data_IF_480559764444
#
_entry.id   IF_480559764444
#
_cell.length_a   1.000
_cell.length_b   1.000
_cell.length_c   1.000
_cell.angle_alpha   90.00
_cell.angle_beta   90.00
_cell.angle_gamma   90.00
#
_symmetry.space_group_name_H-M   'P 1'
#
loop_
_entity.id
_entity.type
_entity.pdbx_description
1 polymer ?
#
# COMPACT_ATOMS: atom_id res chain seq x y z
N UNK A 1 27.73 -13.93 -30.43
CA UNK A 1 27.13 -14.48 -29.10
C UNK A 1 28.00 -13.92 -27.96
N UNK A 2 27.12 -13.09 -26.93
CA UNK A 2 27.75 -12.60 -25.98
C UNK A 2 28.45 -13.68 -24.71
N UNK A 3 29.67 -13.64 -24.23
CA UNK A 3 29.84 -14.57 -23.01
C UNK A 3 29.29 -14.02 -22.09
N UNK A 4 28.73 -14.27 -21.17
CA UNK A 4 27.76 -13.66 -19.76
C UNK A 4 28.51 -14.48 -18.62
N UNK A 5 29.57 -13.17 -18.39
CA UNK A 5 30.48 -13.31 -17.06
C UNK A 5 29.98 -13.90 -16.20
N UNK A 6 28.91 -13.04 -15.92
CA UNK A 6 27.91 -13.33 -14.39
C UNK A 6 27.34 -14.43 -13.92
N UNK A 7 27.31 -15.31 -15.54
CA UNK A 7 26.84 -17.00 -14.87
C UNK A 7 28.35 -17.88 -14.07
N UNK A 8 29.84 -16.90 -14.55
CA UNK A 8 30.83 -17.50 -13.98
C UNK A 8 30.88 -17.20 -12.70
N UNK A 9 30.53 -16.05 -12.22
CA UNK A 9 30.94 -15.58 -10.90
C UNK A 9 30.26 -14.23 -11.25
N UNK A 10 28.99 -14.21 -10.09
CA UNK A 10 28.20 -13.07 -10.02
C UNK A 10 28.48 -12.01 -8.97
N UNK A 11 29.49 -12.43 -8.11
CA UNK A 11 30.49 -11.24 -7.24
C UNK A 11 31.52 -10.36 -8.21
N UNK A 12 31.77 -11.01 -9.54
CA UNK A 12 32.59 -10.41 -10.15
C UNK A 12 32.16 -8.51 -10.49
N UNK A 13 32.87 -7.94 -10.26
CA UNK A 13 32.52 -5.79 -10.11
C UNK A 13 33.10 -5.62 -11.17
N UNK A 14 34.02 -5.85 -11.93
CA UNK A 14 34.98 -5.25 -13.01
C UNK A 14 35.07 -6.45 -13.61
N UNK A 15 35.23 -5.70 -15.29
CA UNK A 15 35.63 -6.72 -16.62
C UNK A 15 36.41 -5.94 -17.78
N UNK A 16 36.85 -6.52 -18.45
CA UNK A 16 37.09 -5.61 -20.01
C UNK A 16 36.60 -6.48 -20.79
N UNK A 17 36.00 -5.68 -21.85
CA UNK A 17 35.44 -6.41 -23.02
C UNK A 17 35.76 -5.47 -24.41
N UNK A 18 35.19 -6.06 -25.74
CA UNK A 18 35.64 -5.31 -26.93
C UNK A 18 34.24 -4.96 -27.61
N UNK A 19 34.27 -3.54 -27.49
CA UNK A 19 32.80 -2.97 -28.79
C UNK A 19 32.57 -3.89 -29.75
N UNK A 20 31.43 -4.48 -30.14
CA UNK A 20 31.27 -5.14 -31.45
C UNK A 20 30.12 -4.60 -32.02
N UNK A 21 29.48 -3.44 -31.57
CA UNK A 21 28.65 -2.64 -32.67
C UNK A 21 28.42 -1.66 -31.55
N UNK A 22 27.92 -0.04 -31.83
CA UNK A 22 27.72 0.81 -31.51
C UNK A 22 26.75 1.79 -32.48
N UNK A 23 25.35 1.70 -32.22
CA UNK A 23 24.64 1.97 -32.96
C UNK A 23 23.84 3.38 -32.45
N UNK A 24 23.78 4.28 -32.77
CA UNK A 24 23.40 5.87 -32.52
C UNK A 24 21.77 5.98 -32.65
N UNK A 25 21.30 5.89 -31.45
CA UNK A 25 19.20 5.62 -31.23
C UNK A 25 19.48 7.22 -31.09
N UNK A 26 17.88 7.55 -31.05
CA UNK A 26 17.14 9.24 -30.76
C UNK A 26 17.99 9.47 -29.41
N UNK A 27 18.26 9.31 -28.22
CA UNK A 27 18.23 9.89 -27.36
C UNK A 27 19.87 9.16 -26.67
N UNK A 28 19.70 8.07 -27.01
CA UNK A 28 20.99 6.88 -26.50
C UNK A 28 21.65 6.50 -27.27
N UNK A 29 22.47 5.59 -26.33
CA UNK A 29 23.38 4.95 -27.87
C UNK A 29 23.06 3.02 -27.48
N UNK A 30 22.92 2.17 -28.46
CA UNK A 30 22.76 0.72 -28.27
C UNK A 30 24.41 -0.08 -28.48
N UNK A 31 24.46 -0.45 -27.61
CA UNK A 31 26.38 -0.78 -27.67
C UNK A 31 25.94 -2.50 -27.28
N UNK A 32 26.81 -3.10 -28.33
CA UNK A 32 26.88 -5.13 -28.03
C UNK A 32 28.44 -4.90 -27.96
N UNK A 33 28.81 -5.74 -26.65
CA UNK A 33 29.71 -6.43 -26.10
C UNK A 33 30.43 -7.67 -26.18
N UNK A 34 30.99 -8.45 -26.57
CA UNK A 34 31.88 -9.40 -26.59
C UNK A 34 31.81 -10.49 -25.55
N UNK A 35 32.01 -9.88 -24.47
CA UNK A 35 31.20 -10.27 -23.26
C UNK A 35 31.13 -9.06 -22.37
N UNK A 36 30.27 -9.72 -21.11
CA UNK A 36 29.42 -9.20 -20.03
C UNK A 36 28.93 -9.67 -19.06
N UNK A 37 28.99 -8.69 -17.42
CA UNK A 37 29.09 -8.75 -16.37
C UNK A 37 28.25 -8.16 -16.03
N UNK A 38 27.10 -7.40 -17.12
CA UNK A 38 25.35 -6.88 -16.60
C UNK A 38 24.37 -7.99 -17.09
N UNK A 39 24.03 -8.65 -15.80
CA UNK A 39 23.00 -9.01 -16.10
C UNK A 39 21.39 -8.44 -17.12
N UNK A 40 21.09 -8.63 -18.12
CA UNK A 40 20.12 -7.69 -18.56
C UNK A 40 18.46 -8.22 -17.74
N UNK A 41 17.49 -7.58 -17.93
CA UNK A 41 16.30 -7.52 -17.75
C UNK A 41 15.74 -9.26 -18.49
N UNK A 42 15.77 -10.14 -17.21
CA UNK A 42 15.04 -11.50 -17.86
C UNK A 42 14.21 -12.16 -16.59
N UNK A 43 13.91 -12.96 -16.92
CA UNK A 43 13.50 -13.79 -15.65
C UNK A 43 12.15 -13.04 -14.26
N UNK A 44 11.71 -11.59 -14.56
CA UNK A 44 11.03 -10.84 -13.56
C UNK A 44 11.87 -10.00 -13.09
N UNK A 45 13.32 -9.80 -12.93
CA UNK A 45 14.65 -9.03 -12.35
C UNK A 45 14.96 -8.21 -13.44
N UNK A 46 15.13 -7.25 -13.04
CA UNK A 46 15.08 -5.80 -13.57
C UNK A 46 16.98 -6.09 -14.30
N UNK A 47 17.10 -5.11 -15.28
CA UNK A 47 18.70 -5.46 -15.38
C UNK A 47 19.46 -4.23 -14.23
N UNK A 48 20.78 -4.84 -14.55
CA UNK A 48 21.73 -4.45 -13.98
C UNK A 48 22.33 -2.73 -14.18
N UNK A 49 23.13 -1.97 -13.45
CA UNK A 49 23.30 -0.84 -13.16
C UNK A 49 24.64 -0.80 -13.21
N UNK A 50 25.08 0.15 -14.10
CA UNK A 50 26.92 0.33 -13.85
C UNK A 50 27.74 1.57 -15.03
N UNK A 51 28.81 1.17 -15.43
CA UNK A 51 29.11 1.79 -16.15
C UNK A 51 30.33 1.12 -17.37
N UNK A 52 30.75 1.92 -18.22
CA UNK A 52 31.37 1.42 -19.39
C UNK A 52 32.65 2.84 -19.86
N UNK A 53 34.00 2.66 -19.14
CA UNK A 53 34.86 3.37 -19.69
C UNK A 53 33.91 4.89 -18.97
N UNK A 54 33.74 4.87 -17.38
CA UNK A 54 32.73 6.09 -17.26
C UNK A 54 31.35 6.38 -17.54
N UNK A 55 31.21 5.84 -18.83
CA UNK A 55 29.74 6.33 -19.46
C UNK A 55 28.62 5.09 -18.62
N UNK A 56 27.76 6.18 -18.39
CA UNK A 56 26.67 5.55 -17.64
C UNK A 56 25.35 4.24 -18.72
N UNK A 57 25.49 3.15 -17.90
CA UNK A 57 24.66 1.71 -18.99
C UNK A 57 23.32 2.29 -17.63
N UNK A 58 22.63 2.42 -18.92
CA UNK A 58 21.30 3.26 -18.58
C UNK A 58 20.20 1.69 -18.12
N UNK A 59 20.25 1.23 -19.26
CA UNK A 59 19.45 -0.65 -19.15
C UNK A 59 20.45 -1.33 -19.93
N UNK A 60 19.86 -2.53 -19.83
CA UNK A 60 20.42 -3.80 -20.78
C UNK A 60 19.24 -5.06 -20.96
N UNK A 61 19.43 -5.17 -21.99
CA UNK A 61 18.50 -5.83 -23.02
C UNK A 61 18.22 -6.92 -23.85
N UNK A 62 17.53 -8.15 -23.16
CA UNK A 62 17.84 -9.34 -24.74
C UNK A 62 17.29 -9.23 -25.79
N UNK A 63 17.94 -8.60 -26.94
CA UNK A 63 16.77 -8.53 -28.29
C UNK A 63 17.51 -9.88 -29.09
N UNK A 64 17.14 -10.62 -29.80
CA UNK A 64 16.96 -11.99 -30.73
C UNK A 64 18.49 -12.51 -30.17
N UNK A 65 18.27 -13.01 -28.83
CA UNK A 65 19.71 -13.61 -28.63
C UNK A 65 20.76 -12.98 -27.72
N UNK A 66 21.06 -11.41 -28.38
CA UNK A 66 21.74 -10.66 -28.25
C UNK A 66 21.44 -9.70 -26.91
N UNK A 67 22.92 -9.63 -25.96
CA UNK A 67 22.31 -8.72 -24.75
C UNK A 67 23.08 -7.13 -25.48
N UNK A 68 22.35 -6.38 -25.40
CA UNK A 68 22.11 -4.73 -25.50
C UNK A 68 22.38 -3.87 -24.23
N UNK A 69 23.46 -3.35 -24.41
CA UNK A 69 23.82 -2.29 -23.37
C UNK A 69 23.09 -0.84 -23.85
N UNK A 70 22.37 -0.16 -23.27
CA UNK A 70 21.84 1.20 -23.41
C UNK A 70 22.77 1.85 -22.79
N UNK A 71 23.30 3.44 -23.48
CA UNK A 71 24.01 4.26 -22.92
C UNK A 71 24.03 6.03 -23.30
N UNK A 72 24.46 6.62 -22.37
CA UNK A 72 24.29 7.86 -22.68
C UNK A 72 25.24 8.39 -23.66
N UNK A 73 26.55 7.80 -23.79
CA UNK A 73 27.33 8.22 -25.01
C UNK A 73 28.13 6.87 -25.75
N UNK A 74 28.75 7.36 -26.87
CA UNK A 74 29.26 6.71 -27.53
C UNK A 74 30.37 5.28 -27.49
N UNK A 75 30.52 4.60 -27.61
CA UNK A 75 31.53 3.26 -26.97
C UNK A 75 32.26 2.64 -28.54
N UNK A 76 33.78 2.39 -28.28
CA UNK A 76 34.12 2.10 -29.29
C UNK A 76 35.53 0.96 -28.45
N UNK A 77 36.14 -0.17 -29.22
CA UNK A 77 37.27 -0.78 -28.82
C UNK A 77 37.36 -1.49 -27.86
N UNK A 78 38.29 -1.24 -26.95
CA UNK A 78 38.17 -2.23 -25.74
C UNK A 78 37.55 -0.95 -24.28
N UNK A 79 36.92 -1.66 -23.95
CA UNK A 79 36.12 -0.81 -22.42
C UNK A 79 36.41 -1.39 -21.27
N UNK A 80 36.17 -0.49 -20.27
CA UNK A 80 36.17 -1.27 -19.10
C UNK A 80 34.91 -0.96 -18.26
N UNK A 81 34.45 -2.15 -17.83
CA UNK A 81 32.96 -2.34 -17.51
C UNK A 81 32.74 -2.75 -15.72
N UNK A 82 32.20 -1.92 -14.72
CA UNK A 82 32.16 -2.02 -13.60
C UNK A 82 30.48 -1.66 -13.36
N UNK A 83 30.27 -2.86 -12.91
CA UNK A 83 28.63 -3.19 -11.95
C UNK A 83 28.77 -2.14 -10.98
N UNK A 84 27.12 -1.68 -10.90
CA UNK A 84 26.72 -1.22 -9.42
C UNK A 84 26.69 -2.17 -8.78
N UNK A 85 27.44 -3.10 -7.28
CA UNK A 85 27.72 -3.97 -6.86
C UNK A 85 26.46 -3.85 -5.42
N UNK A 86 26.55 -2.75 -5.51
CA UNK A 86 25.10 -2.97 -4.30
C UNK A 86 23.87 -3.08 -4.64
N UNK A 87 23.78 -2.72 -5.73
CA UNK A 87 22.35 -2.64 -6.51
C UNK A 87 22.03 -4.42 -6.90
N UNK A 88 22.77 -4.80 -7.58
CA UNK A 88 23.26 -6.38 -8.01
C UNK A 88 23.14 -7.01 -6.29
N UNK A 89 23.28 -6.91 -5.42
CA UNK A 89 23.90 -7.54 -4.17
C UNK A 89 22.75 -7.21 -3.65
N UNK A 90 21.73 -6.38 -3.93
CA UNK A 90 20.40 -6.59 -3.06
C UNK A 90 19.51 -7.07 -4.34
N UNK A 91 19.54 -7.33 -5.53
CA UNK A 91 18.65 -8.37 -6.34
C UNK A 91 19.29 -9.69 -6.46
N UNK A 92 20.82 -9.89 -5.85
CA UNK A 92 21.04 -11.14 -5.98
C UNK A 92 20.54 -11.90 -4.50
N UNK A 93 20.53 -11.43 -2.90
CA UNK A 93 19.76 -11.24 -2.19
C UNK A 93 18.10 -11.44 -2.20
N UNK A 94 17.33 -10.63 -2.61
CA UNK A 94 16.06 -10.73 -3.06
C UNK A 94 15.71 -11.80 -3.92
N UNK A 95 16.59 -12.34 -4.97
CA UNK A 95 16.08 -13.37 -5.82
C UNK A 95 15.84 -14.78 -5.14
N UNK A 96 17.58 -14.55 -4.32
CA UNK A 96 17.78 -15.73 -3.39
C UNK A 96 17.07 -16.04 -2.95
N UNK A 97 16.03 -15.48 -2.06
CA UNK A 97 15.00 -14.97 -1.28
C UNK A 97 13.43 -16.00 -2.04
N UNK A 98 13.40 -15.70 -3.21
CA UNK A 98 12.49 -16.36 -3.73
C UNK A 98 12.59 -17.85 -3.70
N UNK A 99 13.76 -18.24 -4.08
CA UNK A 99 13.69 -19.33 -4.02
C UNK A 99 13.87 -20.03 -2.76
N UNK A 100 14.22 -19.78 -2.18
CA UNK A 100 13.60 -20.29 -0.49
C UNK A 100 12.18 -20.35 -0.33
N UNK A 101 11.47 -18.65 -0.18
CA UNK A 101 10.27 -19.18 -0.38
C UNK A 101 9.38 -19.99 -1.21
N UNK A 102 9.93 -20.38 -2.45
CA UNK A 102 8.87 -20.94 -3.46
C UNK A 102 9.10 -22.40 -3.03
N UNK A 103 10.43 -22.93 -3.02
CA UNK A 103 10.51 -24.20 -2.66
C UNK A 103 9.83 -24.51 -1.02
N UNK A 104 9.72 -24.00 -0.49
CA UNK A 104 9.39 -24.02 0.86
C UNK A 104 7.64 -24.00 0.74
N UNK A 105 7.65 -23.48 -0.28
CA UNK A 105 5.63 -22.97 -0.29
C UNK A 105 5.26 -24.57 -1.16
N UNK A 106 6.35 -24.89 -1.78
CA UNK A 106 6.04 -26.26 -2.64
C UNK A 106 6.58 -27.60 -2.16
N UNK A 107 7.07 -27.06 -1.15
CA UNK A 107 7.51 -28.52 -0.30
C UNK A 107 6.50 -29.00 0.84
N UNK A 108 6.22 -27.81 1.52
CA UNK A 108 5.18 -28.09 2.52
C UNK A 108 3.80 -28.23 2.22
N UNK A 109 3.17 -27.36 1.06
CA UNK A 109 1.76 -26.74 0.88
C UNK A 109 1.13 -27.37 -0.48
N UNK A 110 2.54 -27.84 -1.66
CA UNK A 110 2.40 -28.50 -2.82
C UNK A 110 2.04 -27.57 -4.18
N UNK A 111 2.04 -26.58 -3.40
CA UNK A 111 1.45 -25.16 -4.37
C UNK A 111 2.73 -24.89 -5.49
N UNK A 112 2.26 -24.26 -6.92
CA UNK A 112 3.97 -24.40 -7.42
C UNK A 112 3.45 -22.33 -7.60
N UNK A 113 4.70 -21.87 -7.94
CA UNK A 113 4.71 -20.68 -8.49
C UNK A 113 4.59 -19.98 -9.97
N UNK A 114 3.19 -19.73 -10.00
CA UNK A 114 2.66 -19.32 -11.30
C UNK A 114 3.22 -17.99 -11.75
N UNK A 115 4.05 -17.14 -11.49
CA UNK A 115 4.24 -15.51 -11.56
C UNK A 115 5.51 -14.76 -10.65
N UNK A 116 6.17 -14.59 -10.87
CA UNK A 116 7.34 -13.45 -9.82
C UNK A 116 7.37 -12.32 -10.96
N UNK A 117 7.73 -11.32 -9.99
CA UNK A 117 8.40 -9.96 -10.11
C UNK A 117 9.33 -9.51 -9.35
N UNK A 118 10.29 -8.92 -9.15
CA UNK A 118 10.98 -8.36 -8.69
C UNK A 118 11.64 -7.04 -9.27
N UNK A 119 10.79 -6.29 -8.33
CA UNK A 119 10.88 -4.40 -8.58
C UNK A 119 11.94 -3.94 -7.45
N UNK A 120 12.18 -2.47 -7.85
CA UNK A 120 13.06 -1.72 -6.88
C UNK A 120 13.00 -1.79 -5.30
N UNK A 121 11.52 -1.82 -5.06
CA UNK A 121 10.69 -1.72 -3.62
C UNK A 121 10.67 -3.52 -3.25
N UNK A 122 9.87 -3.99 -3.77
CA UNK A 122 9.01 -5.28 -3.34
C UNK A 122 9.35 -6.48 -4.20
N UNK A 123 9.01 -7.43 -3.48
CA UNK A 123 8.98 -9.05 -4.92
C UNK A 123 7.95 -8.96 -4.46
N UNK A 124 7.08 -9.85 -5.57
CA UNK A 124 6.06 -10.72 -5.89
C UNK A 124 6.17 -11.66 -6.39
N UNK A 125 5.40 -13.13 -5.69
CA UNK A 125 5.39 -13.96 -5.89
C UNK A 125 3.73 -14.29 -6.14
N UNK A 126 3.34 -15.33 -7.01
CA UNK A 126 1.85 -16.17 -7.41
C UNK A 126 2.36 -17.42 -7.33
N UNK A 127 1.07 -17.85 -6.04
CA UNK A 127 1.04 -19.26 -6.10
C UNK A 127 -0.52 -19.39 -6.41
N UNK A 128 -0.32 -21.11 -6.91
CA UNK A 128 -1.74 -21.63 -7.02
C UNK A 128 -2.88 -22.05 -6.54
N UNK A 129 -1.91 -21.95 -4.98
CA UNK A 129 -3.36 -22.14 -3.48
C UNK A 129 -3.51 -21.19 -3.04
N UNK A 130 -4.27 -21.47 -1.57
CA UNK A 130 -4.65 -20.58 -1.13
C UNK A 130 -3.78 -20.82 0.68
N UNK A 131 -2.86 -19.82 1.17
CA UNK A 131 -2.21 -19.72 2.39
C UNK A 131 -3.28 -18.71 3.47
N UNK A 132 -3.81 -19.21 4.70
CA UNK A 132 -4.22 -18.79 6.12
C UNK A 132 -2.65 -18.04 6.96
N UNK A 133 -3.08 -17.12 7.85
CA UNK A 133 -2.38 -16.37 7.85
C UNK A 133 -1.22 -17.11 9.25
N UNK A 134 -1.64 -18.19 9.98
CA UNK A 134 -0.66 -19.36 10.60
C UNK A 134 0.41 -20.00 9.71
N UNK A 135 -0.15 -20.57 8.39
CA UNK A 135 0.82 -20.93 7.31
C UNK A 135 1.84 -19.81 6.77
N UNK A 136 1.37 -18.66 6.78
CA UNK A 136 1.95 -17.41 6.70
C UNK A 136 3.45 -17.50 7.50
N UNK A 137 2.77 -17.17 8.65
CA UNK A 137 3.64 -17.14 9.77
C UNK A 137 4.73 -18.21 10.07
N UNK A 138 4.30 -19.39 9.56
CA UNK A 138 5.19 -20.87 9.90
C UNK A 138 5.75 -20.85 8.55
N UNK A 139 5.32 -20.20 7.51
CA UNK A 139 6.50 -20.00 6.00
C UNK A 139 7.56 -18.72 6.36
N UNK A 140 7.09 -18.17 7.01
CA UNK A 140 8.31 -16.47 7.51
C UNK A 140 9.27 -17.50 8.00
N UNK A 141 8.81 -17.84 9.67
CA UNK A 141 9.52 -18.46 10.70
C UNK A 141 10.44 -20.05 9.52
N UNK A 142 9.94 -20.48 8.81
CA UNK A 142 10.95 -21.77 8.22
C UNK A 142 11.73 -21.06 7.48
N UNK A 143 11.80 -20.17 6.17
CA UNK A 143 12.06 -19.52 5.84
C UNK A 143 13.60 -18.37 5.96
N UNK A 144 12.94 -18.00 7.16
CA UNK A 144 14.28 -17.15 7.99
C UNK A 144 14.97 -18.72 9.00
N UNK A 145 14.80 -19.77 9.19
CA UNK A 145 15.74 -21.05 9.50
C UNK A 145 16.71 -21.37 8.45
N UNK A 146 16.16 -21.40 7.32
CA UNK A 146 17.04 -21.99 6.41
C UNK A 146 17.67 -20.66 5.89
N UNK A 147 17.73 -19.74 6.16
CA UNK A 147 18.85 -18.52 6.63
C UNK A 147 19.53 -18.90 7.44
N UNK A 148 19.57 -18.75 8.19
CA UNK A 148 20.19 -18.99 9.93
C UNK A 148 21.10 -20.44 9.16
N UNK A 149 20.83 -21.65 8.54
CA UNK A 149 21.31 -22.90 8.24
C UNK A 149 22.61 -22.30 7.69
N UNK A 150 22.82 -21.31 6.65
CA UNK A 150 23.68 -20.77 6.18
C UNK A 150 23.85 -22.30 5.15
N UNK A 151 22.81 -22.69 4.26
CA UNK A 151 23.03 -23.51 3.30
C UNK A 151 23.56 -22.96 1.99
N UNK A 152 24.62 -24.04 1.36
CA UNK A 152 24.99 -23.06 0.17
C UNK A 152 23.82 -22.90 -0.94
N UNK A 153 24.48 -22.52 -2.06
CA UNK A 153 23.53 -22.27 -3.08
C UNK A 153 24.66 -22.34 -4.11
N UNK A 154 24.14 -23.58 -5.26
CA UNK A 154 25.10 -24.06 -6.39
C UNK A 154 24.14 -23.45 -7.74
N UNK A 155 24.91 -22.96 -8.46
CA UNK A 155 24.42 -22.38 -9.40
C UNK A 155 25.45 -23.36 -10.89
N UNK A 156 24.95 -23.91 -11.31
CA UNK A 156 25.30 -24.67 -12.49
C UNK A 156 24.48 -25.33 -13.51
N UNK A 157 25.12 -25.54 -14.92
CA UNK A 157 24.75 -26.23 -16.14
C UNK A 157 25.25 -27.77 -15.98
N UNK A 158 24.32 -28.19 -16.20
CA UNK A 158 24.21 -29.87 -15.76
C UNK A 158 24.24 -30.48 -17.17
N UNK A 159 24.92 -31.34 -16.82
CA UNK A 159 25.41 -32.38 -18.24
C UNK A 159 24.03 -32.85 -19.11
N UNK A 160 23.57 -33.34 -18.37
CA UNK A 160 21.52 -33.55 -18.32
C UNK A 160 20.39 -32.97 -17.28
N UNK A 161 19.80 -32.54 -17.31
CA UNK A 161 18.97 -31.78 -16.85
C UNK A 161 17.93 -32.85 -16.14
N UNK A 162 17.61 -33.31 -16.59
CA UNK A 162 16.27 -34.81 -16.75
C UNK A 162 16.50 -35.46 -15.21
N UNK A 163 18.46 -35.27 -14.85
CA UNK A 163 18.69 -36.23 -14.00
C UNK A 163 18.23 -35.56 -12.60
N UNK A 164 17.43 -34.37 -12.69
CA UNK A 164 17.41 -33.37 -11.39
C UNK A 164 15.56 -33.00 -11.24
N UNK A 165 15.14 -33.27 -10.23
CA UNK A 165 14.20 -32.54 -9.89
C UNK A 165 14.19 -31.36 -9.71
N UNK A 166 13.85 -30.47 -10.64
CA UNK A 166 13.69 -28.73 -10.75
C UNK A 166 12.23 -28.04 -11.15
N UNK A 167 12.10 -27.29 -10.41
CA UNK A 167 10.63 -26.22 -10.86
C UNK A 167 11.68 -25.96 -11.70
N UNK A 168 10.79 -25.66 -12.70
CA UNK A 168 10.51 -24.38 -14.18
C UNK A 168 9.28 -23.48 -14.18
N UNK A 169 9.72 -22.43 -14.31
CA UNK A 169 8.41 -21.55 -14.93
C UNK A 169 8.25 -21.26 -16.46
N UNK A 170 9.13 -22.21 -17.07
CA UNK A 170 8.68 -22.21 -18.82
C UNK A 170 9.40 -23.27 -19.62
N UNK A 171 9.04 -23.54 -20.60
CA UNK A 171 9.53 -24.84 -21.28
C UNK A 171 11.11 -23.78 -21.56
N UNK A 172 11.83 -24.77 -21.64
CA UNK A 172 13.60 -24.18 -22.35
C UNK A 172 14.01 -24.97 -23.46
N UNK A 173 14.34 -24.63 -24.39
CA UNK A 173 14.67 -25.46 -25.48
C UNK A 173 16.38 -25.13 -25.77
N UNK A 174 16.78 -24.20 -24.45
CA UNK A 174 18.46 -24.06 -24.38
C UNK A 174 18.87 -24.41 -23.99
N UNK A 175 20.40 -24.24 -22.97
CA UNK A 175 21.14 -25.72 -21.86
C UNK A 175 20.59 -24.39 -20.96
N UNK A 176 19.79 -25.51 -19.14
CA UNK A 176 19.45 -25.09 -18.59
C UNK A 176 20.35 -24.67 -17.37
N UNK A 177 20.41 -23.35 -17.21
CA UNK A 177 21.26 -23.39 -15.24
C UNK A 177 20.08 -23.73 -14.66
N UNK A 178 20.28 -24.38 -13.53
CA UNK A 178 19.79 -24.83 -12.33
C UNK A 178 20.58 -24.06 -11.36
N UNK A 179 19.58 -23.78 -10.18
CA UNK A 179 20.13 -22.96 -8.91
C UNK A 179 19.46 -23.93 -8.11
N UNK A 180 20.87 -24.42 -7.26
CA UNK A 180 20.22 -25.69 -6.18
C UNK A 180 20.33 -24.77 -5.05
N UNK A 181 19.51 -24.98 -3.89
CA UNK A 181 19.44 -24.36 -2.42
C UNK A 181 19.21 -25.90 -1.90
N UNK A 182 20.46 -26.74 -1.11
CA UNK A 182 20.42 -27.70 -0.79
C UNK A 182 18.90 -28.28 0.32
N UNK A 183 18.43 -28.99 0.07
CA UNK A 183 17.41 -29.91 0.57
C UNK A 183 16.33 -28.78 0.70
N UNK A 184 15.79 -27.72 -0.25
CA UNK A 184 15.43 -26.85 0.13
C UNK A 184 14.35 -26.41 -1.17
N UNK A 185 15.29 -25.91 -2.88
CA UNK A 185 14.97 -26.16 -3.75
C UNK A 185 15.88 -26.31 -4.87
N UNK A 186 15.38 -26.98 -6.29
CA UNK A 186 16.27 -26.94 -7.38
C UNK A 186 15.32 -26.44 -8.20
N UNK A 187 15.54 -25.14 -9.19
CA UNK A 187 15.10 -24.33 -9.96
C UNK A 187 15.40 -23.96 -11.08
N UNK A 188 15.91 -24.08 -12.29
CA UNK A 188 15.85 -23.98 -13.84
C UNK A 188 15.73 -22.03 -13.40
N UNK A 189 16.74 -21.40 -13.61
CA UNK A 189 17.21 -20.11 -13.25
C UNK A 189 18.30 -19.15 -13.73
N UNK A 190 17.91 -18.14 -14.65
CA UNK A 190 19.78 -17.74 -15.48
C UNK A 190 19.94 -16.38 -15.03
N UNK A 191 19.19 -15.77 -13.67
CA UNK A 191 19.89 -14.63 -12.68
C UNK A 191 21.04 -15.05 -11.92
N UNK A 192 21.49 -13.86 -11.56
CA UNK A 192 22.77 -14.05 -10.56
C UNK A 192 22.25 -14.27 -8.59
N UNK A 193 22.97 -15.03 -8.46
CA UNK A 193 22.85 -15.48 -6.88
C UNK A 193 23.45 -15.44 -6.10
N UNK A 194 23.33 -14.76 -4.42
CA UNK A 194 24.17 -15.16 -3.87
C UNK A 194 24.60 -16.86 -3.38
N UNK A 195 25.90 -16.67 -2.44
CA UNK A 195 26.30 -18.03 -2.54
C UNK A 195 25.87 -18.62 -1.23
N UNK A 196 25.17 -18.50 -0.43
CA UNK A 196 24.46 -19.01 0.80
C UNK A 196 23.62 -18.29 1.01
N UNK A 197 22.59 -19.14 2.00
CA UNK A 197 21.46 -18.77 2.43
C UNK A 197 21.54 -17.24 3.56
N UNK A 198 23.13 -17.87 4.28
CA UNK A 198 22.90 -16.24 5.09
C UNK A 198 23.22 -15.15 4.54
N UNK A 199 23.49 -15.25 3.45
CA UNK A 199 23.71 -13.74 2.36
C UNK A 199 22.51 -13.24 2.07
N UNK A 200 21.40 -13.69 1.83
CA UNK A 200 19.95 -13.50 1.36
C UNK A 200 19.54 -12.60 3.00
N UNK A 201 19.87 -12.27 3.70
CA UNK A 201 19.27 -12.13 5.43
C UNK A 201 18.47 -12.15 5.23
N UNK A 202 17.33 -11.62 6.40
CA UNK A 202 16.19 -11.81 6.73
C UNK A 202 14.99 -11.92 5.58
N UNK A 203 14.17 -12.88 5.64
CA UNK A 203 13.12 -12.51 4.78
C UNK A 203 12.06 -12.29 5.07
N UNK A 204 11.02 -10.81 4.92
CA UNK A 204 10.00 -10.54 5.20
C UNK A 204 8.98 -10.17 4.55
N UNK A 205 7.28 -11.02 5.03
CA UNK A 205 6.01 -11.20 4.32
C UNK A 205 5.65 -9.87 4.65
N UNK A 206 5.56 -9.07 3.93
CA UNK A 206 4.90 -7.90 3.86
C UNK A 206 3.02 -7.47 4.23
N UNK A 207 2.51 -8.42 3.00
CA UNK A 207 1.20 -8.66 2.90
C UNK A 207 0.97 -9.59 2.25
N UNK A 208 -0.22 -10.18 1.90
CA UNK A 208 -0.29 -11.42 1.15
C UNK A 208 -1.91 -11.24 1.05
N UNK A 209 -2.06 -11.62 -0.72
CA UNK A 209 -3.50 -11.28 -1.27
C UNK A 209 -3.83 -12.55 -1.72
N UNK A 210 -5.46 -12.16 -2.13
CA UNK A 210 -6.17 -12.77 -3.15
C UNK A 210 -6.01 -12.89 -4.29
N UNK A 211 -5.47 -13.74 -5.24
CA UNK A 211 -5.09 -13.41 -6.77
C UNK A 211 -5.07 -14.44 -7.24
N UNK A 212 -6.62 -13.91 -8.57
CA UNK A 212 -6.58 -15.20 -9.54
C UNK A 212 -7.22 -16.08 -8.67
N UNK A 213 -7.29 -17.38 -8.99
CA UNK A 213 -7.47 -19.01 -7.91
C UNK A 213 -6.48 -19.00 -6.55
N UNK A 214 -5.74 -18.26 -6.58
CA UNK A 214 -3.97 -18.66 -5.08
C UNK A 214 -4.11 -17.42 -4.56
N UNK A 215 -2.99 -17.09 -4.18
CA UNK A 215 -1.86 -16.34 -3.55
C UNK A 215 -1.45 -15.13 -4.09
N UNK A 216 -1.31 -13.94 -4.08
CA UNK A 216 -0.14 -13.05 -4.09
C UNK A 216 0.61 -12.84 -2.72
N UNK A 217 1.90 -13.10 -2.76
CA UNK A 217 2.81 -12.30 -1.48
C UNK A 217 3.53 -11.41 -1.89
N UNK A 218 3.72 -10.19 -1.33
CA UNK A 218 4.30 -9.55 -1.38
C UNK A 218 5.30 -9.53 0.20
N UNK A 219 6.91 -9.41 -0.62
CA UNK A 219 8.03 -9.52 0.69
C UNK A 219 9.60 -9.23 0.15
N UNK A 220 10.19 -8.94 1.16
CA UNK A 220 11.58 -8.08 0.82
C UNK A 220 12.82 -8.75 1.46
N UNK A 221 13.97 -8.73 1.08
CA UNK A 221 14.90 -9.77 1.86
C UNK A 221 16.10 -8.81 2.26
N UNK A 222 16.89 -9.07 3.27
CA UNK A 222 18.19 -8.82 3.28
C UNK A 222 18.19 -6.71 3.31
N UNK A 223 18.86 -6.19 2.72
CA UNK A 223 18.95 -4.66 2.80
C UNK A 223 17.70 -4.28 2.83
N UNK A 224 16.23 -4.83 2.11
CA UNK A 224 15.39 -4.07 1.99
C UNK A 224 13.78 -4.58 3.01
N UNK A 225 14.60 -5.72 3.57
CA UNK A 225 13.97 -6.29 5.03
C UNK A 225 14.55 -5.38 6.19
N UNK A 226 15.63 -4.66 6.40
CA UNK A 226 16.05 -3.39 7.13
C UNK A 226 15.44 -2.76 6.86
N UNK A 227 15.68 -2.15 5.72
CA UNK A 227 14.51 -0.99 5.61
C UNK A 227 13.17 -0.57 5.54
N UNK A 228 12.58 -1.75 5.82
CA UNK A 228 11.15 -1.77 6.56
C UNK A 228 11.08 -1.68 7.19
N UNK A 229 11.90 -2.71 8.33
CA UNK A 229 11.79 -2.82 9.64
C UNK A 229 12.20 -1.17 10.46
N UNK A 230 13.06 -0.35 9.68
CA UNK A 230 13.47 0.49 10.33
C UNK A 230 12.29 1.76 10.62
N UNK A 231 11.69 1.99 8.84
CA UNK A 231 10.64 2.74 8.90
C UNK A 231 9.73 2.51 9.84
N UNK A 232 9.39 1.19 10.07
CA UNK A 232 8.18 0.72 10.83
C UNK A 232 8.23 1.19 12.15
N UNK A 233 9.73 1.05 12.72
CA UNK A 233 10.05 1.46 13.82
C UNK A 233 10.05 2.23 14.53
N UNK A 234 10.92 3.50 13.20
CA UNK A 234 10.80 4.88 13.91
C UNK A 234 9.10 5.27 14.05
N UNK A 235 8.16 4.81 12.80
CA UNK A 235 6.99 4.70 13.61
C UNK A 235 6.52 4.84 14.98
N UNK A 236 6.64 3.52 15.19
CA UNK A 236 6.39 2.65 16.40
C UNK A 236 6.61 3.70 17.25
N UNK A 237 7.98 4.08 17.78
CA UNK A 237 8.67 5.11 18.45
C UNK A 237 8.21 6.28 18.55
N UNK A 238 7.57 6.94 17.10
CA UNK A 238 6.68 8.27 17.58
C UNK A 238 5.50 7.94 17.87
N UNK A 239 4.88 6.72 17.67
CA UNK A 239 3.28 7.21 18.38
C UNK A 239 3.78 6.61 19.93
N UNK A 240 5.04 5.84 20.32
CA UNK A 240 5.09 5.76 21.88
C UNK A 240 4.99 6.84 22.45
N UNK A 241 5.47 7.17 21.83
CA UNK A 241 6.15 8.73 22.14
C UNK A 241 4.79 10.21 22.38
N UNK A 242 4.09 10.25 21.39
CA UNK A 242 2.88 10.63 21.62
C UNK A 242 1.62 10.33 22.70
N UNK A 243 1.90 8.59 22.96
CA UNK A 243 1.19 7.67 23.61
C UNK A 243 1.73 7.99 25.28
N UNK A 244 3.28 8.18 25.51
CA UNK A 244 3.39 7.90 26.21
C UNK A 244 3.70 6.73 27.43
N UNK A 245 4.16 5.34 26.01
CA UNK A 245 3.10 4.01 26.59
C UNK A 245 4.87 3.46 25.59
N UNK A 246 4.97 2.13 26.32
CA UNK A 246 6.25 1.38 25.32
C UNK A 246 5.49 0.92 24.06
N UNK A 247 6.55 0.73 23.23
CA UNK A 247 5.79 0.00 21.62
C UNK A 247 5.07 -1.20 21.91
N UNK A 248 5.28 -1.84 23.03
CA UNK A 248 4.34 -3.05 22.93
C UNK A 248 2.98 -2.93 23.44
N UNK A 249 2.89 -2.04 24.35
CA UNK A 249 1.72 -1.05 24.48
C UNK A 249 0.71 -0.21 23.54
N UNK A 250 1.14 -0.11 22.40
CA UNK A 250 0.67 0.97 21.58
C UNK A 250 -0.84 0.71 21.25
N UNK A 251 -1.56 -0.39 20.72
CA UNK A 251 -2.91 -0.78 20.50
C UNK A 251 -3.29 -0.75 21.73
N UNK A 252 -3.23 -1.08 23.12
CA UNK A 252 -3.80 -0.92 24.13
C UNK A 252 -4.07 0.78 24.30
N UNK A 253 -2.98 1.54 24.08
CA UNK A 253 -3.38 2.97 24.12
C UNK A 253 -3.81 3.53 23.20
N UNK A 254 -4.40 3.21 22.05
CA UNK A 254 -4.88 3.47 21.14
C UNK A 254 -6.16 3.42 21.53
N UNK A 255 -6.58 2.04 21.64
CA UNK A 255 -8.04 1.73 22.17
C UNK A 255 -8.39 2.40 23.64
N UNK A 256 -7.13 2.92 24.40
CA UNK A 256 -7.66 4.01 25.66
C UNK A 256 -8.36 5.26 25.13
N UNK A 257 -7.25 5.60 24.21
CA UNK A 257 -7.62 6.69 23.48
C UNK A 257 -9.10 7.30 23.03
N UNK A 258 -9.65 6.26 21.89
CA UNK A 258 -10.32 5.72 21.52
C UNK A 258 -11.97 5.67 22.07
N UNK A 259 -11.56 5.19 23.13
CA UNK A 259 -12.44 4.76 24.87
C UNK A 259 -12.98 6.34 25.03
N UNK A 260 -11.53 7.15 25.47
CA UNK A 260 -11.88 8.25 26.00
C UNK A 260 -12.43 9.56 25.35
N UNK A 261 -12.08 9.50 24.29
CA UNK A 261 -12.79 10.00 22.97
C UNK A 261 -14.16 10.16 22.80
N UNK A 262 -14.83 9.19 22.84
CA UNK A 262 -15.78 8.32 22.96
C UNK A 262 -16.63 8.63 24.01
N UNK A 263 -16.42 8.66 25.50
CA UNK A 263 -17.21 9.07 26.65
C UNK A 263 -16.83 10.61 27.11
N UNK A 264 -16.04 11.21 26.15
CA UNK A 264 -15.96 12.91 26.35
C UNK A 264 -17.20 13.32 24.90
N UNK A 265 -16.95 12.39 23.62
CA UNK A 265 -18.62 13.07 23.15
C UNK A 265 -19.87 13.08 23.78
N UNK A 266 -19.56 11.67 24.10
CA UNK A 266 -21.10 11.68 25.26
C UNK A 266 -21.53 12.86 26.62
N UNK A 267 -20.26 12.92 27.39
CA UNK A 267 -20.31 13.63 28.54
C UNK A 267 -20.67 15.08 27.57
N UNK A 268 -20.10 15.79 26.42
CA UNK A 268 -20.23 17.01 25.94
C UNK A 268 -21.42 17.34 25.20
N UNK A 269 -22.16 16.27 24.68
CA UNK A 269 -23.70 15.67 24.54
C UNK A 269 -24.64 16.48 25.37
N UNK A 270 -24.25 15.24 26.94
CA UNK A 270 -25.38 15.64 28.18
C UNK A 270 -25.07 16.91 28.57
N UNK A 271 -23.72 17.33 28.48
CA UNK A 271 -23.80 18.87 28.82
C UNK A 271 -24.45 20.11 27.86
N UNK A 272 -24.26 19.48 26.66
CA UNK A 272 -25.09 20.03 25.87
C UNK A 272 -26.62 20.75 25.87
N UNK A 273 -27.54 19.04 26.33
CA UNK A 273 -28.58 18.78 26.65
C UNK A 273 -28.84 19.77 27.67
N UNK A 274 -27.96 19.69 28.96
CA UNK A 274 -28.36 20.53 30.26
C UNK A 274 -28.12 22.01 29.91
N UNK A 275 -27.76 22.48 28.93
CA UNK A 275 -27.50 24.18 28.58
C UNK A 275 -29.22 23.79 27.74
N UNK A 276 -29.30 23.11 27.22
CA UNK A 276 -30.40 23.27 26.68
C UNK A 276 -32.20 23.30 27.32
N UNK A 277 -32.23 22.64 28.43
CA UNK A 277 -32.88 22.17 29.36
C UNK A 277 -33.22 23.86 30.33
N UNK A 278 -31.74 24.24 30.89
CA UNK A 278 -31.88 25.31 31.30
C UNK A 278 -32.43 27.12 30.04
N UNK A 279 -31.67 27.02 29.07
CA UNK A 279 -32.09 27.67 28.65
C UNK A 279 -34.38 27.44 28.13
N UNK A 280 -34.25 26.26 28.17
CA UNK A 280 -36.05 26.14 27.61
C UNK A 280 -36.24 26.53 29.17
N UNK A 281 -36.24 25.83 30.34
CA UNK A 281 -36.87 26.39 31.35
C UNK A 281 -37.04 28.28 31.48
N UNK A 282 -36.45 28.56 31.71
CA UNK A 282 -36.52 30.31 31.65
C UNK A 282 -37.30 30.90 30.18
N UNK A 283 -37.63 29.83 29.69
CA UNK A 283 -38.11 31.01 28.42
C UNK A 283 -39.98 30.50 28.74
N UNK A 284 -40.72 31.62 28.52
CA UNK A 284 -41.91 31.75 28.47
C UNK A 284 -42.72 31.04 27.54
N UNK A 285 -44.29 30.71 27.49
CA UNK A 285 -44.95 30.79 26.72
C UNK A 285 -45.17 31.45 25.40
N UNK A 286 -45.26 31.09 24.57
CA UNK A 286 -45.14 31.65 22.86
C UNK A 286 -45.35 31.20 21.57
N UNK A 287 -46.10 32.06 21.08
CA UNK A 287 -47.16 31.31 19.76
C UNK A 287 -46.16 30.07 18.97
N UNK A 288 -44.43 30.92 18.52
CA UNK A 288 -43.60 30.12 17.82
C UNK A 288 -42.23 30.55 18.62
N UNK A 289 -41.30 29.93 18.28
CA UNK A 289 -39.62 29.89 18.71
C UNK A 289 -39.19 29.66 17.33
N UNK A 290 -38.22 30.82 16.95
CA UNK A 290 -37.07 30.27 15.75
C UNK A 290 -36.10 31.00 16.61
N UNK A 291 -35.24 29.47 16.16
CA UNK A 291 -34.13 29.66 16.59
C UNK A 291 -32.84 29.47 15.51
N UNK A 292 -31.74 30.54 15.19
CA UNK A 292 -30.51 30.39 14.88
C UNK A 292 -29.32 30.43 15.47
N UNK A 293 -28.70 29.32 14.90
CA UNK A 293 -27.37 28.76 16.45
C UNK A 293 -26.24 27.93 14.80
N UNK A 294 -24.77 28.24 15.28
CA UNK A 294 -23.89 27.78 14.66
C UNK A 294 -23.66 26.52 14.81
N UNK A 295 -23.90 25.74 15.78
CA UNK A 295 -23.25 24.82 16.07
C UNK A 295 -24.36 23.65 16.96
N UNK A 296 -24.61 22.78 16.77
CA UNK A 296 -25.31 21.56 17.28
C UNK A 296 -25.33 20.49 16.31
N UNK A 297 -24.94 19.29 16.46
CA UNK A 297 -25.64 18.10 16.04
C UNK A 297 -26.93 17.47 16.12
N UNK A 298 -27.18 16.90 14.66
CA UNK A 298 -28.82 16.86 14.46
C UNK A 298 -29.46 16.20 15.85
N UNK A 299 -29.14 15.06 16.45
CA UNK A 299 -29.40 14.87 17.52
C UNK A 299 -29.54 15.89 18.71
N UNK A 300 -28.49 16.26 18.85
CA UNK A 300 -29.19 17.73 19.82
C UNK A 300 -29.68 18.97 19.23
N UNK A 301 -30.16 19.07 18.31
CA UNK A 301 -31.16 20.08 17.14
C UNK A 301 -32.67 19.15 17.60
N UNK A 302 -32.66 18.17 17.07
CA UNK A 302 -34.09 17.21 17.70
C UNK A 302 -34.05 17.49 18.77
N UNK A 303 -33.32 17.33 19.91
CA UNK A 303 -33.66 17.14 21.42
C UNK A 303 -34.07 18.84 21.60
N UNK A 304 -33.35 19.93 21.33
CA UNK A 304 -33.46 21.07 21.37
C UNK A 304 -35.39 21.70 20.92
N UNK A 305 -35.05 20.90 19.69
CA UNK A 305 -36.47 21.18 19.53
C UNK A 305 -37.46 20.39 19.92
N UNK A 306 -37.69 19.21 20.64
CA UNK A 306 -38.49 18.67 20.96
C UNK A 306 -39.17 19.13 22.68
N UNK A 307 -37.94 19.85 23.53
CA UNK A 307 -37.61 20.24 24.47
C UNK A 307 -38.67 21.91 24.48
N UNK A 308 -38.04 23.08 23.01
CA UNK A 308 -39.29 24.10 22.80
C UNK A 308 -40.77 23.53 23.06
N UNK A 309 -40.73 22.73 22.06
CA UNK A 309 -41.96 22.41 21.20
C UNK A 309 -43.53 22.56 22.41
N UNK A 310 -43.46 22.24 23.40
CA UNK A 310 -44.43 22.08 24.71
C UNK A 310 -44.68 23.42 25.47
N UNK A 311 -43.62 24.72 24.71
CA UNK A 311 -43.80 25.73 25.18
C UNK A 311 -44.22 26.48 23.89
N UNK A 312 -44.64 25.96 22.92
CA UNK A 312 -45.23 26.33 22.06
C UNK A 312 -46.82 26.59 21.63
N UNK A 313 -47.61 27.02 21.06
CA UNK A 313 -48.61 26.96 20.47
C UNK A 313 -49.30 26.81 19.19
N UNK A 314 -47.89 27.20 17.80
CA UNK A 314 -48.11 27.21 16.88
C UNK A 314 -46.59 25.99 15.71
N UNK A 315 -45.54 26.73 16.24
CA UNK A 315 -44.33 26.03 15.84
C UNK A 315 -43.19 26.61 16.21
N UNK A 316 -41.90 25.15 16.45
CA UNK A 316 -40.51 25.39 16.47
C UNK A 316 -39.91 25.37 15.09
N UNK A 317 -39.25 26.14 14.97
CA UNK A 317 -38.45 26.35 14.13
C UNK A 317 -36.67 26.16 14.82
N UNK A 318 -35.89 25.32 14.70
CA UNK A 318 -34.56 25.63 14.76
C UNK A 318 -33.65 25.70 13.64
N UNK A 319 -32.20 27.10 12.93
CA UNK A 319 -31.66 26.36 12.22
C UNK A 319 -30.47 26.42 12.28
N UNK A 320 -29.52 25.37 12.35
CA UNK A 320 -28.12 25.05 11.99
C UNK A 320 -26.79 25.81 11.62
N UNK A 321 -26.54 26.51 11.17
CA UNK A 321 -25.38 26.80 9.97
C UNK A 321 -25.01 28.10 10.44
N UNK A 322 -24.24 28.42 9.15
CA UNK A 322 -23.14 29.57 8.73
C UNK A 322 -23.52 30.42 7.37
N UNK A 323 -23.40 31.40 7.27
CA UNK A 323 -23.29 31.89 5.76
C UNK A 323 -24.24 31.76 4.51
N UNK A 324 -25.53 31.73 4.62
CA UNK A 324 -26.66 31.48 4.61
C UNK A 324 -27.25 30.25 4.29
N UNK A 325 -26.05 29.46 4.93
CA UNK A 325 -26.48 27.52 4.22
C UNK A 325 -27.13 26.82 6.17
N UNK A 326 -28.21 26.64 6.09
CA UNK A 326 -28.96 26.02 7.40
C UNK A 326 -29.26 24.75 7.40
N UNK A 327 -29.12 23.88 8.29
CA UNK A 327 -29.49 23.00 8.48
C UNK A 327 -30.37 22.79 9.35
N UNK A 328 -31.82 22.37 8.86
CA UNK A 328 -33.10 23.35 9.44
C UNK A 328 -34.07 21.80 10.35
N UNK A 329 -34.70 21.93 11.69
CA UNK A 329 -35.87 21.25 11.70
C UNK A 329 -37.02 22.18 11.85
N UNK A 330 -38.16 21.92 11.41
CA UNK A 330 -39.68 22.37 11.85
C UNK A 330 -40.19 21.54 12.39
N UNK A 331 -41.22 21.76 13.38
CA UNK A 331 -42.14 20.92 14.21
C UNK A 331 -43.51 22.23 14.50
N UNK A 332 -44.55 21.62 14.10
CA UNK A 332 -45.68 22.08 14.40
C UNK A 332 -47.24 21.91 14.77
N UNK A 333 -47.68 22.13 15.43
CA UNK A 333 -49.34 21.67 16.27
C UNK A 333 -49.98 21.67 14.75
N UNK A 334 -49.69 22.13 13.61
CA UNK A 334 -50.42 22.19 12.37
C UNK A 334 -49.60 21.43 11.81
N UNK A 335 -49.78 21.17 10.22
CA UNK A 335 -49.02 20.54 9.32
C UNK A 335 -48.28 21.69 8.98
N UNK A 336 -46.79 20.75 9.69
CA UNK A 336 -45.42 21.16 9.67
C UNK A 336 -45.09 21.09 8.30
N UNK A 337 -45.70 20.39 6.81
CA UNK A 337 -45.34 20.57 5.36
C UNK A 337 -45.72 22.37 4.81
N UNK A 338 -47.10 22.76 5.53
CA UNK A 338 -47.02 23.91 5.54
C UNK A 338 -46.07 25.09 5.23
N UNK A 339 -45.40 25.17 6.64
CA UNK A 339 -44.18 26.02 6.69
C UNK A 339 -43.12 25.70 5.54
N UNK A 340 -42.69 23.84 5.40
CA UNK A 340 -41.54 23.78 4.56
C UNK A 340 -42.00 23.92 3.60
N UNK A 341 -43.24 24.22 2.36
CA UNK A 341 -44.09 24.49 1.27
C UNK A 341 -44.02 26.01 0.84
N UNK A 342 -44.13 26.80 2.32
CA UNK A 342 -43.80 28.46 2.17
C UNK A 342 -42.22 28.74 1.62
N UNK A 343 -41.46 27.90 2.60
CA UNK A 343 -39.83 27.99 2.45
C UNK A 343 -39.40 27.56 1.28
N UNK A 344 -40.00 26.45 0.55
CA UNK A 344 -39.57 26.53 -0.50
C UNK A 344 -40.06 26.94 -2.14
N UNK A 345 -41.17 28.07 -1.47
CA UNK A 345 -41.51 28.95 -2.60
C UNK A 345 -40.47 30.01 -2.69
N UNK A 346 -39.73 30.56 -1.84
CA UNK A 346 -38.41 31.38 -1.72
C UNK A 346 -37.34 30.83 -2.04
N UNK A 347 -36.82 29.94 -1.12
CA UNK A 347 -35.80 29.31 -1.37
C UNK A 347 -35.46 27.81 -2.17
N UNK A 348 -34.08 27.34 -2.27
CA UNK A 348 -33.93 25.71 -3.05
C UNK A 348 -33.79 25.11 -1.42
N UNK A 349 -34.32 23.91 -1.35
CA UNK A 349 -34.49 23.37 -0.02
C UNK A 349 -34.43 22.50 -0.53
N UNK A 350 -33.44 21.38 -0.26
CA UNK A 350 -33.15 19.61 -0.02
C UNK A 350 -33.28 19.17 0.99
N UNK A 351 -35.18 18.76 1.39
CA UNK A 351 -35.64 18.25 2.53
C UNK A 351 -36.84 17.95 2.35
N UNK A 352 -37.52 17.22 3.80
CA UNK A 352 -39.13 16.77 3.29
C UNK A 352 -39.65 16.19 4.84
N UNK A 353 -40.17 15.63 4.72
CA UNK A 353 -40.35 15.46 6.66
C UNK A 353 -42.45 15.13 6.35
N UNK A 354 -43.04 14.67 7.51
CA UNK A 354 -44.34 14.47 7.83
C UNK A 354 -45.21 15.29 8.23
N UNK A 355 -46.08 15.18 8.41
CA UNK A 355 -46.93 16.32 9.24
C UNK A 355 -46.70 16.91 10.49
N UNK A 356 -46.15 16.21 11.42
CA UNK A 356 -45.59 15.95 12.57
C UNK A 356 -44.30 17.12 12.44
N UNK A 357 -43.46 16.67 11.57
CA UNK A 357 -42.17 17.27 11.59
C UNK A 357 -41.48 17.18 9.97
N UNK A 358 -40.69 18.44 9.42
CA UNK A 358 -39.80 18.63 8.39
C UNK A 358 -38.63 18.91 9.10
N UNK A 359 -37.67 18.40 8.11
CA UNK A 359 -36.26 18.51 8.22
C UNK A 359 -35.41 19.01 6.66
N UNK A 360 -34.53 19.42 7.15
CA UNK A 360 -33.59 19.87 5.33
C UNK A 360 -32.57 20.31 5.69
N UNK A 361 -32.08 20.93 4.23
CA UNK A 361 -31.19 22.37 4.01
C UNK A 361 -32.19 23.36 3.39
N UNK A 362 -31.23 23.99 3.62
CA UNK A 362 -31.69 25.37 3.16
C UNK A 362 -30.47 26.23 2.78
N UNK A 363 -30.77 26.85 1.81
CA UNK A 363 -29.80 28.37 0.90
C UNK A 363 -30.29 29.73 1.39
N UNK A 364 -30.24 30.17 2.45
CA UNK A 364 -31.25 31.59 2.02
C UNK A 364 -30.63 32.78 3.06
N UNK A 365 -30.94 33.78 2.98
CA UNK A 365 -31.02 34.68 3.87
C UNK A 365 -30.99 34.60 5.27
N UNK A 366 -30.81 34.72 6.17
CA UNK A 366 -31.41 34.39 7.86
C UNK A 366 -32.60 35.48 7.93
N UNK A 367 -32.36 37.01 7.22
CA UNK A 367 -33.89 37.57 7.81
C UNK A 367 -34.76 37.73 7.12
N UNK A 368 -34.26 37.18 5.93
CA UNK A 368 -35.60 36.51 4.84
C UNK A 368 -36.21 35.40 5.16
N UNK A 369 -35.81 34.27 5.80
CA UNK A 369 -36.17 33.03 6.52
C UNK A 369 -37.19 34.07 7.84
N UNK A 370 -36.73 34.53 8.65
CA UNK A 370 -37.47 35.25 9.89
C UNK A 370 -38.78 35.65 9.20
N UNK A 371 -38.28 36.39 8.20
CA UNK A 371 -39.93 37.70 7.63
C UNK A 371 -40.82 36.35 7.46
N UNK A 372 -40.80 35.21 6.56
CA UNK A 372 -41.37 34.58 5.87
C UNK A 372 -41.95 33.21 6.58
N UNK A 373 -41.25 33.34 8.05
CA UNK A 373 -41.68 32.28 8.90
C UNK A 373 -42.54 33.34 10.01
N UNK A 374 -42.65 34.67 10.41
CA UNK A 374 -43.21 35.34 11.27
C UNK A 374 -44.46 36.41 10.68
N UNK A 375 -44.74 36.27 9.26
CA UNK A 375 -45.69 36.45 8.77
C UNK A 375 -46.97 35.43 8.87
N UNK A 376 -46.87 34.40 9.66
CA UNK A 376 -47.66 33.42 9.28
C UNK A 376 -49.26 33.45 10.20
#
# INVERSE_FOLDING_TARGET
>A
MTIKLYDKDAYQTIFEAQVITCTKRENDYDIVLDQTLFFPEEGGQTCDHGTLNDVEVIDVQIINQEIHHYTNAPLSGSVKGKIDFNYRYNNMQNHSGEHVLSGLVKSMFGFDNSGFHLSDHEITTDYNGFLNEQQLQILEAKANEVILNNKVIHCFYPEDADLYDYRSKKEINEAIRLVEIEGVDCCACCAPHVRSTSEIGMIKILKAMKHKNGIRLYFVCGHRAFVDYQAKHIQAINISQKLSLPPDDLVKGIDQLLNENNQLKQELSNLKKQIIDQQVQSLPQQDHYLIFTNDLDRSLQQYYLNQLFPLCSNYVAIFVGKDDNYRFMIASNNDSRELLNKLKGHFEIKGGGKANMVQGQIKGNQKTIQDILENN
#
